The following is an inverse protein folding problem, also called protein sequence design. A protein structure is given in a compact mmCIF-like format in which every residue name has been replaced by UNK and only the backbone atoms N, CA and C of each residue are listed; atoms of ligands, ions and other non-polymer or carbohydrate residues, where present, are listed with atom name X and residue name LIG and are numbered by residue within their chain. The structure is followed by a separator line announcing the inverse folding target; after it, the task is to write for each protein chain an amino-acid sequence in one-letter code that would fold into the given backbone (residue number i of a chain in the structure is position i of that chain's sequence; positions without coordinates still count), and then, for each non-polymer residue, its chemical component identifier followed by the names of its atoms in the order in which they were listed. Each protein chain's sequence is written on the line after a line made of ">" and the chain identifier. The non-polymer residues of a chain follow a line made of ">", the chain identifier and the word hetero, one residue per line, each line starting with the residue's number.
data_IF_922543661472
#
_entry.id   IF_922543661472
#
_cell.length_a   1.000
_cell.length_b   1.000
_cell.length_c   1.000
_cell.angle_alpha   90.00
_cell.angle_beta   90.00
_cell.angle_gamma   90.00
#
_symmetry.space_group_name_H-M   'P 1'
#
loop_
_entity.id
_entity.type
_entity.pdbx_description
1 polymer ?
#
# COMPACT_ATOMS: atom_id res chain seq x y z
N UNK A 1 4.68 -75.17 39.53
CA UNK A 1 4.27 -74.00 39.13
C UNK A 1 4.61 -72.93 39.63
N UNK A 2 6.01 -72.71 38.46
CA UNK A 2 5.99 -71.55 36.93
C UNK A 2 5.79 -70.27 37.49
N UNK A 3 7.00 -69.63 37.82
CA UNK A 3 7.51 -68.45 37.09
C UNK A 3 6.66 -67.63 36.23
N UNK A 4 7.11 -66.62 36.47
CA UNK A 4 6.32 -64.87 36.16
C UNK A 4 7.48 -64.82 35.56
N UNK A 5 7.42 -64.62 34.20
CA UNK A 5 8.54 -63.93 33.35
C UNK A 5 8.29 -62.14 33.67
N UNK A 6 9.83 -62.10 32.92
CA UNK A 6 10.40 -60.81 33.12
C UNK A 6 9.83 -60.57 31.52
N UNK A 7 9.10 -59.35 31.23
CA UNK A 7 9.88 -58.91 29.62
C UNK A 7 10.16 -57.15 29.59
N UNK A 8 10.86 -56.70 29.56
CA UNK A 8 11.52 -55.60 29.28
C UNK A 8 11.20 -55.13 27.73
N UNK A 9 11.15 -53.84 27.32
CA UNK A 9 10.36 -53.03 26.55
C UNK A 9 11.92 -52.16 26.14
N UNK A 10 13.04 -52.43 26.08
CA UNK A 10 13.91 -51.47 25.30
C UNK A 10 13.31 -50.67 23.95
N UNK A 11 12.77 -49.29 23.64
CA UNK A 11 12.40 -48.86 22.09
C UNK A 11 13.91 -48.35 22.05
N UNK A 12 14.50 -48.42 21.30
CA UNK A 12 15.33 -47.75 20.34
C UNK A 12 15.18 -47.20 19.05
N UNK A 13 14.39 -46.00 18.93
CA UNK A 13 14.60 -44.79 17.49
C UNK A 13 15.62 -44.48 17.14
N UNK A 14 16.65 -44.98 16.49
CA UNK A 14 16.97 -44.41 15.78
C UNK A 14 17.06 -43.54 14.35
N UNK A 15 16.88 -42.44 13.95
CA UNK A 15 17.46 -42.17 12.37
C UNK A 15 16.57 -40.79 12.01
N UNK A 16 17.65 -39.86 11.68
CA UNK A 16 17.39 -38.63 10.77
C UNK A 16 16.43 -39.05 9.78
N UNK A 17 15.77 -37.58 9.55
CA UNK A 17 15.17 -36.76 8.25
C UNK A 17 14.68 -35.50 8.26
N UNK A 18 16.12 -34.49 7.87
CA UNK A 18 15.45 -33.55 6.91
C UNK A 18 14.54 -32.24 7.05
N UNK A 19 15.32 -31.29 6.96
CA UNK A 19 14.96 -30.11 6.08
C UNK A 19 13.52 -29.46 6.72
N UNK A 20 13.55 -28.28 7.57
CA UNK A 20 12.39 -27.50 6.45
C UNK A 20 13.32 -26.28 6.36
N UNK A 21 13.84 -26.09 5.09
CA UNK A 21 13.56 -24.50 4.65
C UNK A 21 12.73 -23.57 5.38
N UNK A 22 12.68 -22.69 6.17
CA UNK A 22 11.79 -21.70 6.26
C UNK A 22 12.11 -20.63 5.34
N UNK A 23 12.35 -20.86 4.10
CA UNK A 23 12.22 -20.00 3.05
C UNK A 23 11.30 -19.17 3.49
N UNK A 24 11.49 -17.68 2.96
CA UNK A 24 10.55 -16.52 2.43
C UNK A 24 9.53 -15.72 3.78
N UNK A 25 9.60 -15.05 4.78
CA UNK A 25 8.93 -13.92 4.62
C UNK A 25 9.92 -12.93 3.69
N UNK A 26 9.60 -12.77 2.50
CA UNK A 26 10.13 -11.56 1.84
C UNK A 26 8.58 -10.23 2.34
N UNK A 27 9.11 -9.62 2.76
CA UNK A 27 7.92 -8.16 2.99
C UNK A 27 7.49 -8.13 1.92
N UNK A 28 6.39 -8.52 1.62
CA UNK A 28 5.50 -8.53 0.36
C UNK A 28 5.41 -6.62 0.82
N UNK A 29 5.57 -5.36 0.88
CA UNK A 29 5.27 -4.53 1.02
C UNK A 29 3.51 -3.99 1.08
N UNK A 30 3.04 -3.75 1.95
CA UNK A 30 1.50 -3.82 2.33
C UNK A 30 0.81 -2.60 1.89
N UNK A 31 1.63 -2.43 0.74
CA UNK A 31 1.02 -1.39 -0.04
C UNK A 31 0.10 -1.79 -1.72
N UNK A 32 -1.10 -0.74 -1.02
CA UNK A 32 -2.24 -1.47 -2.51
C UNK A 32 -2.18 -0.07 -3.15
N UNK A 33 -1.68 0.17 -4.10
CA UNK A 33 -2.00 1.31 -5.20
C UNK A 33 -3.69 1.59 -5.09
N UNK A 34 -4.25 2.69 -4.93
CA UNK A 34 -5.44 3.17 -5.29
C UNK A 34 -6.02 3.75 -6.84
N UNK A 35 -4.78 4.39 -7.29
CA UNK A 35 -4.94 4.62 -8.48
C UNK A 35 -3.38 5.11 -8.74
N UNK A 36 -3.59 5.62 -10.40
CA UNK A 36 -2.09 6.47 -10.78
C UNK A 36 -3.09 7.41 -11.93
N UNK A 37 -2.42 8.60 -11.90
CA UNK A 37 -2.97 9.45 -12.92
C UNK A 37 -1.63 10.76 -13.34
N UNK A 38 -2.66 10.58 -14.58
CA UNK A 38 -1.67 12.06 -15.68
C UNK A 38 -1.59 13.60 -15.02
N UNK A 39 -1.25 14.21 -13.84
CA UNK A 39 -1.13 15.65 -13.44
C UNK A 39 -1.35 16.77 -14.38
N UNK A 40 -1.77 17.50 -14.01
CA UNK A 40 -2.27 19.26 -14.90
C UNK A 40 -0.67 19.40 -14.95
N UNK A 41 0.58 19.74 -14.00
CA UNK A 41 1.67 20.06 -14.12
C UNK A 41 2.56 19.32 -15.17
N UNK A 42 3.11 19.80 -15.97
CA UNK A 42 3.96 19.34 -16.86
C UNK A 42 5.48 18.95 -16.85
N UNK A 43 5.86 18.94 -15.60
CA UNK A 43 6.83 18.83 -14.93
C UNK A 43 6.78 16.81 -14.21
N UNK A 44 5.89 16.98 -13.93
CA UNK A 44 5.54 15.93 -13.19
C UNK A 44 4.85 14.80 -14.05
N UNK A 45 5.27 13.61 -14.24
CA UNK A 45 5.05 12.56 -15.18
C UNK A 45 3.95 11.77 -14.59
N UNK A 46 4.02 11.25 -13.16
CA UNK A 46 2.57 10.33 -12.84
C UNK A 46 2.63 10.99 -11.54
N UNK A 47 1.23 11.13 -10.80
CA UNK A 47 0.87 10.83 -9.67
C UNK A 47 0.49 9.43 -9.45
N UNK A 48 0.33 9.09 -8.19
CA UNK A 48 0.03 7.49 -8.14
C UNK A 48 -0.62 7.96 -5.97
N UNK A 49 -1.49 7.41 -6.31
CA UNK A 49 -2.26 7.64 -5.19
C UNK A 49 -2.42 5.99 -4.17
N UNK A 50 -1.57 5.75 -3.03
CA UNK A 50 -1.49 4.66 -2.33
C UNK A 50 -2.03 4.48 -1.18
N UNK A 51 -2.57 2.88 -0.52
CA UNK A 51 -2.47 3.00 1.17
C UNK A 51 -1.66 2.12 1.48
N UNK A 52 -1.26 2.65 2.74
CA UNK A 52 0.15 1.22 3.73
C UNK A 52 -0.18 2.34 4.77
N UNK A 53 -0.51 0.68 6.07
CA UNK A 53 -0.66 0.88 7.21
C UNK A 53 -1.46 1.61 7.55
N UNK A 54 -2.86 1.74 6.78
CA UNK A 54 -4.05 2.31 7.48
C UNK A 54 -3.87 3.77 6.89
N UNK A 55 -2.97 4.45 5.98
CA UNK A 55 -2.57 5.62 5.75
C UNK A 55 -2.58 5.48 4.33
N UNK A 56 -2.95 6.78 3.98
CA UNK A 56 -3.07 7.41 1.76
C UNK A 56 -1.74 8.26 1.61
N UNK A 57 -1.16 8.10 0.91
CA UNK A 57 -0.42 8.79 0.32
C UNK A 57 -0.11 8.87 -0.54
N UNK A 58 0.24 10.40 -1.51
CA UNK A 58 0.48 10.75 -2.63
C UNK A 58 2.00 10.78 -2.92
N UNK A 59 1.78 10.15 -3.93
CA UNK A 59 3.44 9.83 -5.21
C UNK A 59 3.73 10.48 -6.08
N UNK A 60 4.42 11.51 -5.84
CA UNK A 60 4.84 12.25 -7.66
C UNK A 60 6.46 11.67 -8.07
N UNK A 61 6.06 11.58 -9.60
CA UNK A 61 7.64 11.24 -10.23
C UNK A 61 7.52 12.67 -10.97
N UNK A 62 8.76 12.99 -10.64
CA UNK A 62 8.81 14.17 -11.69
C UNK A 62 9.71 13.89 -13.11
N UNK A 63 9.89 14.89 -13.65
CA UNK A 63 10.93 14.69 -15.29
C UNK A 63 12.15 14.63 -14.68
N UNK A 64 12.85 15.21 -13.93
CA UNK A 64 14.13 15.37 -13.27
C UNK A 64 14.54 14.18 -12.32
N UNK A 65 13.61 13.23 -12.18
CA UNK A 65 13.61 11.63 -11.59
C UNK A 65 13.28 12.21 -10.02
N UNK A 66 13.21 13.45 -9.84
CA UNK A 66 12.94 13.64 -7.97
C UNK A 66 11.54 12.91 -7.96
N UNK A 67 11.13 12.94 -6.59
CA UNK A 67 10.19 11.96 -6.05
C UNK A 67 9.27 12.88 -5.08
N UNK A 68 8.17 13.34 -4.94
CA UNK A 68 7.66 13.74 -3.69
C UNK A 68 6.70 12.71 -3.27
N UNK A 69 6.65 12.18 -1.79
CA UNK A 69 6.13 11.15 -1.41
C UNK A 69 5.54 11.74 0.33
N UNK A 70 4.19 11.90 -0.12
CA UNK A 70 3.80 12.78 1.23
C UNK A 70 2.35 12.02 1.90
N UNK A 71 2.22 12.20 3.54
CA UNK A 71 0.26 11.00 3.60
C UNK A 71 -0.57 12.57 3.32
N UNK A 72 -1.11 12.52 2.99
CA UNK A 72 -2.58 12.65 2.68
C UNK A 72 -3.49 12.54 3.73
N UNK A 73 -4.09 13.57 4.30
CA UNK A 73 -5.78 13.44 5.08
C UNK A 73 -6.61 13.43 4.03
N UNK A 74 -7.21 12.09 4.69
CA UNK A 74 -8.52 12.06 3.81
C UNK A 74 -9.83 12.35 4.40
N UNK A 75 -10.59 12.42 3.32
CA UNK A 75 -12.03 13.05 3.77
C UNK A 75 -12.89 11.97 2.59
N UNK A 76 -13.86 11.20 3.03
CA UNK A 76 -14.39 11.02 2.34
C UNK A 76 -15.85 10.59 3.10
N UNK A 77 -16.76 10.89 1.68
CA UNK A 77 -18.30 10.67 1.72
C UNK A 77 -18.76 9.59 0.95
N UNK A 78 -20.12 9.78 0.61
CA UNK A 78 -20.64 8.53 0.07
C UNK A 78 -20.30 8.07 -1.05
N UNK A 79 -20.00 9.28 -2.23
CA UNK A 79 -19.70 9.00 -2.91
C UNK A 79 -18.35 9.90 -4.14
N UNK A 80 -17.42 10.53 -2.73
CA UNK A 80 -16.43 11.22 -3.20
C UNK A 80 -15.24 10.74 -2.55
N UNK A 81 -13.57 10.98 -2.66
CA UNK A 81 -12.63 10.96 -1.20
C UNK A 81 -12.20 11.94 -1.54
N UNK A 82 -11.96 12.78 -0.24
CA UNK A 82 -11.00 14.43 -1.19
C UNK A 82 -9.99 13.80 -0.30
N UNK A 83 -8.66 14.37 -1.07
CA UNK A 83 -7.48 14.69 -0.13
C UNK A 83 -6.80 15.68 -0.22
N UNK A 84 -6.14 15.91 0.94
CA UNK A 84 -5.50 17.32 1.45
C UNK A 84 -3.89 16.68 1.55
N UNK A 85 -3.31 17.75 1.48
CA UNK A 85 -1.87 17.88 2.45
C UNK A 85 -1.94 17.81 3.54
N UNK A 86 -1.22 17.04 4.26
CA UNK A 86 -1.22 16.65 5.51
C UNK A 86 -0.30 18.24 6.00
N UNK A 87 0.89 18.27 5.41
CA UNK A 87 1.50 19.65 5.53
C UNK A 87 1.18 21.06 4.40
N UNK A 88 1.64 22.22 4.78
CA UNK A 88 1.50 23.33 4.17
C UNK A 88 2.06 23.56 2.74
N UNK A 89 2.13 22.26 1.82
CA UNK A 89 2.58 22.45 0.46
C UNK A 89 2.11 22.80 -0.17
N UNK A 90 0.85 22.99 0.08
CA UNK A 90 0.10 23.09 -1.45
C UNK A 90 -1.20 23.80 -0.57
N UNK A 91 -2.05 24.96 -1.38
CA UNK A 91 -2.95 25.19 -1.10
C UNK A 91 -4.14 24.66 -1.77
N UNK A 92 -3.84 23.91 -2.36
CA UNK A 92 -4.53 22.55 -2.95
C UNK A 92 -5.03 21.49 -2.71
N UNK A 93 -6.34 20.94 -3.15
CA UNK A 93 -6.83 19.35 -3.27
C UNK A 93 -7.49 19.24 -4.10
N UNK A 94 -7.17 17.40 -3.91
CA UNK A 94 -7.55 16.74 -4.95
C UNK A 94 -8.83 15.79 -4.72
N UNK A 95 -9.93 15.56 -5.83
CA UNK A 95 -10.95 14.70 -5.34
C UNK A 95 -10.62 13.60 -6.40
N UNK A 96 -10.83 12.40 -5.72
CA UNK A 96 -11.16 11.00 -6.47
C UNK A 96 -12.89 10.94 -6.53
N UNK A 97 -13.45 10.93 -7.73
CA UNK A 97 -14.80 10.57 -8.19
C UNK A 97 -15.08 9.29 -7.86
N UNK A 98 -16.72 9.05 -8.32
CA UNK A 98 -17.24 7.73 -8.23
C UNK A 98 -16.58 6.78 -9.11
N UNK A 99 -16.06 7.26 -10.35
CA UNK A 99 -15.44 6.77 -11.61
C UNK A 99 -13.79 6.58 -11.22
N UNK A 100 -13.53 6.87 -10.25
CA UNK A 100 -11.80 6.49 -10.24
C UNK A 100 -11.09 7.86 -10.56
N UNK A 101 -12.10 8.91 -11.64
CA UNK A 101 -11.09 10.17 -11.76
C UNK A 101 -10.34 10.63 -10.46
N UNK A 102 -9.31 11.35 -10.85
CA UNK A 102 -8.82 12.62 -9.98
C UNK A 102 -9.35 13.72 -10.64
N UNK A 103 -9.70 14.80 -9.78
CA UNK A 103 -9.86 16.22 -9.69
C UNK A 103 -8.74 17.19 -9.31
N UNK A 104 -8.49 17.91 -9.61
CA UNK A 104 -7.86 19.14 -8.49
C UNK A 104 -8.42 20.40 -8.77
N UNK A 105 -8.46 20.65 -7.39
CA UNK A 105 -9.17 22.30 -7.06
C UNK A 105 -8.17 23.28 -6.44
N UNK A 106 -8.40 24.07 -6.56
CA UNK A 106 -7.68 25.62 -5.70
C UNK A 106 -8.03 25.36 -4.18
N UNK A 107 -7.56 26.08 -3.67
CA UNK A 107 -7.73 26.49 -1.87
C UNK A 107 -9.34 27.23 -2.27
N UNK A 108 -9.74 28.36 -3.06
CA UNK A 108 -11.32 28.82 -3.19
C UNK A 108 -12.65 27.53 -3.89
N UNK A 109 -12.30 26.34 -4.09
CA UNK A 109 -13.11 25.22 -4.18
C UNK A 109 -13.44 25.39 -6.22
N UNK A 110 -12.40 25.60 -7.09
CA UNK A 110 -12.40 25.64 -8.05
C UNK A 110 -11.62 24.55 -8.64
N UNK A 111 -12.51 23.58 -9.41
CA UNK A 111 -11.91 22.81 -10.42
C UNK A 111 -11.30 23.23 -11.41
N UNK A 112 -10.12 22.85 -11.65
CA UNK A 112 -8.75 23.34 -13.06
C UNK A 112 -8.31 22.26 -13.35
N UNK A 113 -8.49 20.98 -13.23
CA UNK A 113 -7.81 20.30 -13.97
C UNK A 113 -8.71 18.30 -13.85
N UNK A 114 -8.68 17.35 -14.43
CA UNK A 114 -9.43 16.37 -14.14
C UNK A 114 -8.55 15.50 -14.77
N UNK A 115 -8.10 14.17 -14.56
CA UNK A 115 -7.91 12.92 -15.26
C UNK A 115 -8.09 11.92 -14.92
N UNK A 116 -8.27 10.72 -15.94
CA UNK A 116 -9.05 9.29 -15.89
C UNK A 116 -7.50 8.71 -15.61
N UNK A 117 -7.98 7.89 -13.95
CA UNK A 117 -6.73 6.61 -13.92
C UNK A 117 -6.10 5.97 -15.52
N UNK A 118 -4.78 6.05 -15.42
CA UNK A 118 -4.23 5.01 -16.44
C UNK A 118 -4.67 3.58 -16.55
#
# INVERSE_FOLDING_TARGET
>A
MSRYLLLIFTAFLTSCGKLKDKAQAVHVADSTAIGQWMPPDKNVVDVTIYKKEGKVFLHENFDDKSVLNEEMVVESTDNVIRLKYKEVIADQYMIIDKEGSLKWFSADGREYAKSKPK
#
